data_IF_384872093875
#
_entry.id   IF_384872093875
#
_cell.length_a   1.000
_cell.length_b   1.000
_cell.length_c   1.000
_cell.angle_alpha   90.00
_cell.angle_beta   90.00
_cell.angle_gamma   90.00
#
_symmetry.space_group_name_H-M   'P 1'
#
loop_
_entity.id
_entity.type
_entity.pdbx_description
1 polymer ?
#
# COMPACT_ATOMS: atom_id res chain seq x y z
N UNK A 1 -14.98 31.59 -39.80
CA UNK A 1 -14.47 30.36 -40.04
C UNK A 1 -13.44 29.61 -38.44
N UNK A 2 -13.70 30.32 -37.28
CA UNK A 2 -14.87 29.83 -36.47
C UNK A 2 -14.79 28.55 -36.36
N UNK A 3 -14.14 28.16 -35.28
CA UNK A 3 -14.50 27.02 -34.52
C UNK A 3 -14.65 25.47 -34.84
N UNK A 4 -13.77 24.83 -34.22
CA UNK A 4 -13.92 23.29 -34.61
C UNK A 4 -12.73 22.52 -33.65
N UNK A 5 -11.63 22.50 -33.28
CA UNK A 5 -10.44 22.11 -32.84
C UNK A 5 -10.04 22.57 -31.12
N UNK A 6 -10.73 22.37 -30.28
CA UNK A 6 -10.10 22.60 -29.09
C UNK A 6 -11.48 22.08 -27.96
N UNK A 7 -11.78 20.85 -27.45
CA UNK A 7 -12.62 20.76 -26.48
C UNK A 7 -13.21 19.28 -26.44
N UNK A 8 -12.16 18.47 -25.78
CA UNK A 8 -12.43 17.32 -25.64
C UNK A 8 -11.80 17.31 -24.47
N UNK A 9 -11.88 18.30 -23.19
CA UNK A 9 -11.66 18.41 -22.13
C UNK A 9 -12.12 17.41 -21.08
N UNK A 10 -11.37 16.09 -21.44
CA UNK A 10 -11.93 14.81 -20.40
C UNK A 10 -12.24 15.37 -18.71
N UNK A 11 -13.31 15.43 -18.54
CA UNK A 11 -13.45 16.14 -16.83
C UNK A 11 -13.48 14.56 -16.18
N UNK A 12 -11.94 14.01 -16.22
CA UNK A 12 -11.75 13.48 -14.85
C UNK A 12 -12.13 13.61 -13.70
N UNK A 13 -13.01 14.15 -12.48
CA UNK A 13 -13.12 14.60 -11.60
C UNK A 13 -13.20 13.22 -10.67
N UNK A 14 -11.58 12.68 -10.06
CA UNK A 14 -11.40 12.13 -9.19
C UNK A 14 -12.17 12.54 -8.33
N UNK A 15 -13.42 12.00 -7.48
CA UNK A 15 -13.49 11.56 -6.43
C UNK A 15 -12.55 10.63 -5.79
N UNK A 16 -11.89 11.78 -5.14
CA UNK A 16 -10.47 11.47 -3.84
C UNK A 16 -11.98 11.30 -2.38
N UNK A 17 -12.10 9.81 -2.53
CA UNK A 17 -12.64 9.24 -1.05
C UNK A 17 -11.44 9.21 -0.43
N UNK A 18 -11.15 9.80 -0.10
CA UNK A 18 -10.37 10.11 1.41
C UNK A 18 -10.81 9.05 2.16
N UNK A 19 -10.66 7.83 2.38
CA UNK A 19 -11.32 6.95 3.36
C UNK A 19 -9.96 7.33 4.79
N UNK A 20 -11.54 8.44 5.27
CA UNK A 20 -11.01 9.04 6.49
C UNK A 20 -10.76 7.72 7.71
N UNK A 21 -9.84 7.57 8.54
CA UNK A 21 -9.55 6.90 9.34
C UNK A 21 -10.84 6.56 10.16
N UNK A 22 -12.21 6.20 10.03
CA UNK A 22 -13.02 6.41 11.13
C UNK A 22 -12.56 5.19 11.76
N UNK A 23 -12.21 6.00 13.69
CA UNK A 23 -11.84 5.07 14.23
C UNK A 23 -14.02 4.77 14.45
N UNK A 24 -14.00 3.01 14.20
CA UNK A 24 -15.12 2.87 14.46
C UNK A 24 -15.10 3.06 16.00
N UNK A 25 -16.08 3.70 16.10
CA UNK A 25 -16.69 3.40 17.25
C UNK A 25 -17.66 2.50 17.97
N UNK A 26 -17.04 1.64 18.63
CA UNK A 26 -17.88 0.94 19.47
C UNK A 26 -19.34 0.60 18.82
N UNK A 27 -19.38 -0.21 17.57
CA UNK A 27 -20.51 -1.29 17.56
C UNK A 27 -20.30 -2.51 18.38
N UNK A 28 -21.53 -2.22 19.07
CA UNK A 28 -21.98 -3.74 20.16
C UNK A 28 -21.32 -5.02 19.39
N UNK A 29 -21.29 -5.43 20.10
CA UNK A 29 -20.22 -6.83 19.96
C UNK A 29 -21.38 -7.94 19.71
N UNK A 30 -22.03 -8.35 18.52
CA UNK A 30 -22.27 -9.77 17.98
C UNK A 30 -21.77 -10.22 18.98
N UNK A 31 -22.50 -11.12 19.94
CA UNK A 31 -21.93 -11.99 20.60
C UNK A 31 -21.29 -12.78 20.02
N UNK A 32 -19.78 -13.10 19.62
CA UNK A 32 -19.66 -13.94 19.10
C UNK A 32 -19.42 -15.37 19.97
N UNK A 33 -20.27 -16.72 19.53
CA UNK A 33 -20.59 -17.44 20.60
C UNK A 33 -19.21 -19.11 20.08
N UNK A 34 -18.64 -18.48 18.84
CA UNK A 34 -17.69 -19.76 18.33
C UNK A 34 -16.63 -19.20 17.23
N UNK A 35 -15.54 -19.99 17.61
CA UNK A 35 -14.59 -19.39 16.46
C UNK A 35 -14.65 -19.00 14.75
N UNK A 36 -15.84 -19.89 14.41
CA UNK A 36 -16.50 -19.99 13.01
C UNK A 36 -17.25 -18.45 13.20
N UNK A 37 -17.49 -18.04 14.09
CA UNK A 37 -18.38 -16.78 14.04
C UNK A 37 -17.35 -15.62 14.16
N UNK A 38 -16.37 -15.94 14.85
CA UNK A 38 -15.34 -14.76 15.40
C UNK A 38 -14.16 -14.30 13.85
N UNK A 39 -14.31 -15.40 13.16
CA UNK A 39 -14.04 -15.11 11.70
C UNK A 39 -14.51 -14.41 10.49
N UNK A 40 -16.05 -14.97 10.83
CA UNK A 40 -17.34 -14.64 9.88
C UNK A 40 -17.34 -13.36 10.02
N UNK A 41 -17.39 -12.67 11.69
CA UNK A 41 -17.80 -11.64 11.78
C UNK A 41 -16.47 -10.30 11.64
N UNK A 42 -15.63 -11.01 11.08
CA UNK A 42 -13.97 -9.97 11.19
C UNK A 42 -14.39 -9.23 9.70
N UNK A 43 -13.35 -8.19 9.39
CA UNK A 43 -13.36 -7.04 8.85
C UNK A 43 -12.23 -7.06 8.09
N UNK A 44 -12.63 -6.81 6.73
CA UNK A 44 -11.58 -6.86 5.36
C UNK A 44 -11.54 -5.24 4.95
N UNK A 45 -10.09 -4.57 5.28
CA UNK A 45 -9.84 -3.30 4.54
C UNK A 45 -8.82 -3.70 3.71
N UNK A 46 -8.90 -2.60 2.86
CA UNK A 46 -7.90 -2.67 1.28
C UNK A 46 -8.26 -1.43 0.41
N UNK A 47 -7.30 -1.26 -0.16
CA UNK A 47 -7.23 -0.28 -1.61
C UNK A 47 -6.14 -0.83 -2.28
N UNK A 48 -6.43 0.19 -3.35
CA UNK A 48 -5.23 -0.45 -4.61
C UNK A 48 -4.92 0.95 -4.90
N UNK A 49 -3.50 0.60 -5.52
CA UNK A 49 -2.67 2.14 -6.31
C UNK A 49 -2.19 1.75 -7.43
N UNK A 50 -2.47 2.94 -8.32
CA UNK A 50 -1.78 2.89 -9.78
C UNK A 50 -0.23 3.97 -8.67
N UNK A 51 0.92 3.82 -9.41
CA UNK A 51 2.06 4.86 -9.29
C UNK A 51 2.71 4.83 -10.43
N UNK A 52 2.85 6.35 -11.04
CA UNK A 52 3.29 6.17 -12.10
C UNK A 52 4.64 7.21 -11.45
N UNK A 53 5.57 7.24 -11.92
CA UNK A 53 7.43 7.52 -11.57
C UNK A 53 7.97 7.82 -12.93
N UNK A 54 8.52 9.07 -12.65
CA UNK A 54 9.07 9.42 -13.79
C UNK A 54 10.73 10.30 -13.04
N UNK A 55 11.90 9.72 -13.37
CA UNK A 55 13.36 11.21 -13.37
C UNK A 55 13.49 11.39 -14.30
N UNK A 56 13.65 12.94 -14.35
CA UNK A 56 14.42 13.17 -15.27
C UNK A 56 15.68 13.83 -15.15
N UNK A 57 16.85 13.00 -15.63
CA UNK A 57 18.05 13.60 -15.33
C UNK A 57 18.82 14.74 -15.81
N UNK A 58 19.80 15.17 -15.40
CA UNK A 58 20.62 16.17 -16.23
C UNK A 58 21.49 15.93 -17.44
N UNK A 59 21.73 16.43 -17.98
CA UNK A 59 23.12 16.31 -19.94
C UNK A 59 22.48 14.97 -19.84
N UNK A 60 23.42 14.29 -19.82
CA UNK A 60 23.67 13.02 -21.45
C UNK A 60 23.06 11.69 -20.19
N UNK A 61 22.72 11.98 -18.83
CA UNK A 61 22.01 10.89 -18.08
C UNK A 61 20.96 10.27 -18.33
N UNK A 62 20.89 8.96 -18.72
CA UNK A 62 19.54 8.40 -18.88
C UNK A 62 18.03 8.80 -18.26
N UNK A 63 17.24 9.07 -18.43
CA UNK A 63 16.01 9.25 -17.98
C UNK A 63 14.91 7.67 -18.01
N UNK A 64 14.54 7.80 -16.46
CA UNK A 64 13.73 6.63 -15.51
C UNK A 64 12.15 6.86 -15.44
N UNK A 65 11.41 5.83 -16.07
CA UNK A 65 10.36 5.88 -16.12
C UNK A 65 9.55 4.30 -15.52
N UNK A 66 8.25 4.30 -14.73
CA UNK A 66 8.12 2.86 -14.34
C UNK A 66 6.40 3.61 -13.85
N UNK A 67 5.91 2.30 -13.65
CA UNK A 67 4.51 2.28 -13.96
C UNK A 67 4.24 1.32 -12.51
N UNK A 68 3.80 1.25 -11.71
CA UNK A 68 3.42 0.42 -10.88
C UNK A 68 1.85 -0.21 -10.61
N UNK A 69 1.52 -0.90 -10.57
CA UNK A 69 0.03 -1.41 -10.31
C UNK A 69 0.04 -2.48 -8.92
N UNK A 70 -0.99 -2.40 -8.09
CA UNK A 70 -0.98 -2.93 -6.97
C UNK A 70 -2.09 -2.67 -5.39
N UNK A 71 -1.46 -3.25 -4.37
CA UNK A 71 -2.72 -2.76 -3.69
C UNK A 71 -2.27 -3.64 -2.03
N UNK A 72 -3.32 -3.27 -1.31
CA UNK A 72 -2.74 -4.04 -0.10
C UNK A 72 -4.82 -4.60 0.56
N UNK A 73 -4.14 -5.68 1.18
CA UNK A 73 -5.60 -6.26 1.22
C UNK A 73 -5.49 -6.28 3.21
N UNK A 74 -6.11 -6.45 3.91
CA UNK A 74 -5.93 -6.81 5.10
C UNK A 74 -6.95 -7.18 5.66
N UNK A 75 -7.60 -8.16 6.62
CA UNK A 75 -8.48 -8.91 7.29
C UNK A 75 -8.40 -9.01 9.17
N UNK A 76 -9.14 -8.78 9.97
CA UNK A 76 -8.90 -8.69 11.15
C UNK A 76 -10.46 -9.61 12.10
N UNK A 77 -10.54 -10.36 12.41
CA UNK A 77 -11.02 -11.03 13.52
C UNK A 77 -11.97 -9.93 13.97
N UNK A 78 -12.69 -10.42 14.48
CA UNK A 78 -14.23 -9.73 15.25
C UNK A 78 -13.33 -9.80 16.80
N UNK A 79 -13.65 -9.16 17.89
CA UNK A 79 -13.20 -8.79 19.13
C UNK A 79 -13.95 -9.99 19.56
N UNK A 80 -12.91 -11.18 20.28
CA UNK A 80 -13.48 -12.28 21.00
C UNK A 80 -12.88 -12.55 22.57
N UNK A 81 -13.74 -11.79 23.82
CA UNK A 81 -12.87 -11.32 25.09
C UNK A 81 -11.86 -10.48 24.75
N UNK A 82 -12.17 -9.40 24.15
CA UNK A 82 -11.33 -9.18 23.87
C UNK A 82 -10.16 -9.05 22.75
N UNK A 83 -9.95 -10.99 22.56
CA UNK A 83 -9.00 -10.83 22.40
C UNK A 83 -8.89 -10.49 20.00
N UNK A 84 -7.81 -10.28 19.27
CA UNK A 84 -8.35 -10.22 17.96
C UNK A 84 -7.24 -10.69 17.14
N UNK A 85 -6.82 -10.89 16.13
CA UNK A 85 -5.87 -11.18 15.18
C UNK A 85 -6.15 -10.57 14.37
N UNK A 86 -5.05 -9.78 13.26
CA UNK A 86 -4.46 -9.00 12.42
C UNK A 86 -3.97 -9.56 11.44
N UNK A 87 -4.25 -9.59 10.03
CA UNK A 87 -3.20 -10.30 8.88
C UNK A 87 -3.41 -8.84 7.61
N UNK A 88 -2.30 -8.64 7.21
CA UNK A 88 -2.39 -8.07 5.90
C UNK A 88 -1.00 -8.01 4.76
N UNK A 89 -1.69 -8.43 3.82
CA UNK A 89 -0.43 -8.66 2.61
C UNK A 89 -0.21 -7.15 1.61
N UNK A 90 0.48 -7.29 0.90
CA UNK A 90 0.14 -6.17 -0.40
C UNK A 90 1.17 -6.79 -1.24
N UNK A 91 0.21 -6.51 -2.57
CA UNK A 91 0.80 -7.08 -3.88
C UNK A 91 1.09 -6.19 -4.58
N UNK A 92 2.18 -6.43 -5.82
CA UNK A 92 2.72 -5.03 -6.43
C UNK A 92 3.34 -5.88 -8.31
N UNK A 93 2.91 -4.94 -8.87
CA UNK A 93 3.12 -5.71 -9.98
C UNK A 93 3.88 -4.53 -11.04
N UNK A 94 4.55 -4.96 -11.59
CA UNK A 94 5.34 -4.20 -12.83
C UNK A 94 4.27 -3.90 -14.13
N UNK A 95 3.48 -2.94 -14.14
CA UNK A 95 2.79 -2.38 -15.04
C UNK A 95 3.57 -1.85 -17.07
N UNK A 96 4.44 -1.66 -16.65
CA UNK A 96 5.26 -0.78 -17.45
C UNK A 96 6.59 -0.49 -16.76
N UNK A 97 7.83 -0.59 -17.69
CA UNK A 97 9.25 0.19 -17.26
C UNK A 97 9.93 0.45 -18.46
N UNK A 98 10.64 1.20 -18.68
CA UNK A 98 11.87 1.42 -19.84
C UNK A 98 13.15 1.04 -19.33
N UNK A 99 13.39 -0.20 -18.72
CA UNK A 99 14.49 -1.10 -18.69
C UNK A 99 15.49 -0.38 -17.25
N UNK A 100 14.52 -0.81 -16.44
CA UNK A 100 15.14 -0.34 -15.22
C UNK A 100 16.92 -0.55 -14.42
N UNK A 101 16.86 -1.98 -15.16
CA UNK A 101 18.51 -2.56 -15.12
C UNK A 101 19.16 -2.26 -15.69
N UNK A 102 19.28 -0.94 -16.68
CA UNK A 102 20.01 -0.81 -17.77
C UNK A 102 20.92 0.55 -16.94
N UNK A 103 22.09 -0.27 -16.99
CA UNK A 103 23.33 0.55 -16.98
C UNK A 103 23.54 1.59 -17.52
N UNK A 104 23.75 2.59 -16.86
CA UNK A 104 23.77 4.09 -17.59
C UNK A 104 24.92 4.26 -17.79
N UNK A 105 25.65 4.18 -19.40
CA UNK A 105 27.16 4.90 -19.67
C UNK A 105 27.96 5.50 -18.83
N UNK A 106 27.25 7.20 -18.45
CA UNK A 106 27.86 7.72 -17.78
C UNK A 106 28.21 7.94 -16.47
N UNK A 107 27.64 7.37 -15.69
CA UNK A 107 27.64 7.03 -14.63
C UNK A 107 27.37 6.01 -13.82
N UNK A 108 27.74 5.07 -14.47
CA UNK A 108 27.98 3.25 -14.27
C UNK A 108 26.80 2.69 -13.28
N UNK A 109 25.39 3.45 -12.96
CA UNK A 109 24.52 3.48 -12.44
C UNK A 109 22.86 2.84 -12.96
N UNK A 110 22.47 2.12 -12.46
CA UNK A 110 20.90 2.17 -12.72
C UNK A 110 19.81 3.07 -12.27
N UNK A 111 18.54 2.76 -12.37
CA UNK A 111 17.50 3.39 -11.60
C UNK A 111 17.29 3.32 -10.63
N UNK A 112 17.53 4.19 -9.97
CA UNK A 112 17.31 3.72 -8.01
C UNK A 112 15.87 4.07 -7.49
N UNK A 113 15.52 5.28 -8.31
CA UNK A 113 14.15 5.64 -7.45
C UNK A 113 13.09 5.09 -7.93
N UNK A 114 13.14 4.76 -9.49
CA UNK A 114 12.07 3.59 -10.04
C UNK A 114 12.06 2.37 -9.73
N UNK A 115 13.11 1.75 -9.11
CA UNK A 115 13.52 0.44 -8.97
C UNK A 115 12.59 0.08 -7.64
N UNK A 116 12.76 0.86 -6.69
CA UNK A 116 12.17 1.21 -4.90
C UNK A 116 10.63 1.17 -5.45
N UNK A 117 9.56 1.38 -6.72
CA UNK A 117 8.59 0.62 -6.36
C UNK A 117 8.15 -1.07 -6.51
N UNK A 118 9.60 -1.40 -6.85
CA UNK A 118 9.39 -3.15 -6.99
C UNK A 118 10.23 -4.01 -5.84
N UNK A 119 10.52 -4.75 -6.19
CA UNK A 119 11.31 -6.00 -4.93
C UNK A 119 12.98 -5.69 -5.88
N UNK A 120 13.61 -5.25 -4.48
CA UNK A 120 15.16 -5.53 -5.02
C UNK A 120 15.92 -6.39 -4.98
N UNK A 121 15.10 -7.73 -4.21
CA UNK A 121 15.68 -8.96 -3.86
C UNK A 121 15.88 -9.60 -5.16
N UNK A 122 14.47 -9.06 -6.19
CA UNK A 122 14.25 -9.76 -7.27
C UNK A 122 13.83 -8.89 -8.46
N UNK A 123 14.81 -8.42 -9.14
CA UNK A 123 14.79 -6.65 -9.64
C UNK A 123 14.51 -7.79 -11.15
N UNK A 124 14.49 -8.46 -11.94
CA UNK A 124 14.24 -9.48 -12.68
C UNK A 124 12.41 -9.56 -12.80
N UNK A 125 11.94 -10.20 -11.60
CA UNK A 125 10.47 -10.47 -11.40
C UNK A 125 9.85 -9.56 -11.31
N UNK A 126 8.54 -9.98 -12.31
CA UNK A 126 7.74 -8.78 -12.53
C UNK A 126 6.43 -9.08 -12.21
N UNK A 127 6.64 -9.74 -12.16
CA UNK A 127 4.73 -11.03 -11.66
C UNK A 127 4.24 -11.14 -10.25
N UNK A 128 5.46 -11.41 -9.55
CA UNK A 128 5.51 -12.01 -7.99
C UNK A 128 6.14 -11.21 -7.04
N UNK A 129 5.29 -10.77 -5.67
CA UNK A 129 5.57 -9.91 -5.14
C UNK A 129 4.77 -9.26 -3.82
N UNK A 130 3.97 -10.75 -3.19
CA UNK A 130 3.03 -10.96 -1.95
C UNK A 130 4.24 -10.81 -0.91
N UNK A 131 3.75 -9.84 0.02
CA UNK A 131 4.84 -9.53 0.87
C UNK A 131 3.54 -9.43 2.14
N UNK A 132 4.05 -9.79 3.69
CA UNK A 132 2.99 -9.84 5.00
C UNK A 132 3.35 -8.72 5.43
N UNK A 133 2.62 -7.66 5.35
CA UNK A 133 3.18 -6.48 5.91
C UNK A 133 2.64 -6.48 7.87
N UNK A 134 1.54 -7.32 7.91
CA UNK A 134 1.15 -7.46 9.89
C UNK A 134 0.70 -8.38 9.70
N UNK A 135 0.91 -8.91 11.14
CA UNK A 135 0.67 -10.23 11.30
C UNK A 135 0.43 -10.10 12.92
N UNK A 136 -0.25 -9.94 13.44
CA UNK A 136 -0.50 -9.43 15.17
C UNK A 136 -1.79 -10.25 15.59
N UNK A 137 -1.29 -9.98 16.95
CA UNK A 137 -2.29 -10.53 18.23
C UNK A 137 -2.56 -9.40 18.67
N UNK A 138 -4.29 -8.78 19.55
CA UNK A 138 -4.64 -7.37 19.80
C UNK A 138 -5.60 -8.33 20.84
N UNK A 139 -5.28 -7.49 22.34
CA UNK A 139 -6.21 -7.63 23.40
C UNK A 139 -6.66 -6.50 23.98
N UNK A 140 -7.87 -5.87 23.71
CA UNK A 140 -8.61 -5.00 24.26
C UNK A 140 -9.18 -4.96 25.31
N UNK A 141 -9.07 -4.01 26.28
CA UNK A 141 -9.57 -3.95 27.91
C UNK A 141 -10.02 -2.03 28.25
N UNK A 142 -10.99 -2.28 28.34
CA UNK A 142 -12.02 -0.72 28.46
C UNK A 142 -11.44 0.06 27.05
N UNK A 143 -11.03 0.97 27.54
CA UNK A 143 -10.60 1.98 26.24
C UNK A 143 -9.25 1.95 25.77
N UNK A 144 -8.12 0.72 26.42
CA UNK A 144 -7.31 0.63 26.36
C UNK A 144 -7.01 -0.59 25.06
N UNK A 145 -5.22 -1.05 24.87
CA UNK A 145 -5.16 -2.03 23.93
C UNK A 145 -3.76 -2.57 24.06
N UNK A 146 -3.40 -3.75 23.93
CA UNK A 146 -2.20 -4.02 23.69
C UNK A 146 -2.51 -4.85 22.48
N UNK A 147 -0.85 -4.57 21.42
CA UNK A 147 -0.86 -5.54 20.27
C UNK A 147 0.57 -5.97 20.52
N UNK A 148 1.14 -7.16 20.02
CA UNK A 148 1.99 -7.82 19.48
C UNK A 148 2.09 -8.89 18.25
N UNK A 149 3.26 -8.50 17.77
CA UNK A 149 3.64 -9.18 16.21
C UNK A 149 4.14 -8.14 15.69
N UNK A 150 4.01 -7.75 14.21
CA UNK A 150 4.28 -7.16 13.14
C UNK A 150 3.00 -6.29 12.56
N UNK A 151 3.42 -5.02 12.80
CA UNK A 151 2.29 -3.81 13.24
C UNK A 151 2.82 -2.65 12.12
N UNK A 152 1.52 -2.21 11.81
CA UNK A 152 1.63 -0.48 10.65
C UNK A 152 1.79 0.34 11.59
N UNK A 153 2.65 0.83 12.24
CA UNK A 153 3.05 1.90 12.94
C UNK A 153 2.72 2.90 12.84
N UNK A 154 1.68 4.17 12.13
CA UNK A 154 1.55 5.22 11.65
C UNK A 154 0.68 5.87 12.01
N UNK A 155 1.15 6.52 13.84
CA UNK A 155 1.01 7.36 15.02
C UNK A 155 1.80 7.93 15.51
N UNK A 156 1.39 8.90 15.79
CA UNK A 156 2.60 9.95 16.33
C UNK A 156 3.80 10.68 15.77
N UNK A 157 4.44 11.79 16.09
CA UNK A 157 5.22 12.68 15.33
C UNK A 157 6.77 11.23 15.64
N UNK A 158 6.72 10.67 15.96
CA UNK A 158 8.24 9.74 16.17
C UNK A 158 8.07 9.02 15.18
N UNK A 159 6.85 8.00 14.60
CA UNK A 159 6.87 6.86 13.72
C UNK A 159 5.83 6.95 13.04
N UNK A 160 5.94 7.93 11.82
CA UNK A 160 5.54 8.07 10.68
C UNK A 160 5.95 7.03 9.74
N UNK A 161 4.68 6.51 8.98
CA UNK A 161 4.54 5.43 7.79
C UNK A 161 5.34 6.07 6.27
N UNK A 162 6.20 6.12 5.81
CA UNK A 162 6.78 6.80 4.51
C UNK A 162 5.98 5.98 3.68
N UNK A 163 5.25 6.63 2.72
CA UNK A 163 4.56 6.07 1.78
C UNK A 163 4.77 6.33 0.28
N UNK A 164 6.07 7.06 0.09
CA UNK A 164 6.48 7.37 -1.02
C UNK A 164 6.68 5.99 -2.02
N UNK A 165 6.51 4.94 -2.28
CA UNK A 165 6.47 4.28 -2.92
C UNK A 165 4.93 2.83 -2.87
N UNK A 166 5.22 1.72 -3.24
CA UNK A 166 4.10 0.95 -3.89
C UNK A 166 4.17 0.30 -2.19
N UNK A 167 5.15 -0.14 -1.66
CA UNK A 167 5.17 -0.73 -0.44
C UNK A 167 5.88 0.03 0.46
N UNK A 168 4.92 0.71 1.79
CA UNK A 168 5.03 1.08 2.64
C UNK A 168 6.11 1.02 3.61
N UNK A 169 7.38 1.61 4.49
CA UNK A 169 8.14 1.23 5.38
C UNK A 169 6.66 0.88 6.97
N UNK A 170 7.16 -0.18 7.22
CA UNK A 170 6.58 -0.78 8.19
C UNK A 170 7.63 -1.17 9.17
N UNK A 171 7.75 -0.71 11.33
CA UNK A 171 8.76 -0.91 11.82
C UNK A 171 7.80 -1.99 12.73
#
# INVERSE_FOLDING_TARGET
>A
MRTLLTTILLHLTLYSLGAQHSVNVHRDSLEVHNIKEWFRSGSIHGHFRNYFMTTVNSGSLNDYTANATGGALAFSTAEYYGFSIGVKGIFTFNTYDNELLRIDEASNKFANWETELFDLTRPEEKKDLDRLEELYLKYAFGNNYISYGKLDINKGPLLKRRDGRMKPFVY
#
